data_IF_702787703079
#
_entry.id   IF_702787703079
#
_cell.length_a   1.000
_cell.length_b   1.000
_cell.length_c   1.000
_cell.angle_alpha   90.00
_cell.angle_beta   90.00
_cell.angle_gamma   90.00
#
_symmetry.space_group_name_H-M   'P 1'
#
loop_
_entity.id
_entity.type
_entity.pdbx_description
1 polymer ?
#
# COMPACT_ATOMS: atom_id res chain seq x y z
N UNK A 1 -29.60 32.01 25.83
CA UNK A 1 -28.98 31.91 23.85
C UNK A 1 -29.21 30.53 23.05
N UNK A 2 -29.88 30.77 22.17
CA UNK A 2 -30.41 29.32 21.38
C UNK A 2 -28.97 28.80 20.25
N UNK A 3 -28.43 27.98 20.66
CA UNK A 3 -27.47 27.37 19.55
C UNK A 3 -28.19 26.86 18.64
N UNK A 4 -28.07 27.72 17.15
CA UNK A 4 -28.08 27.28 15.90
C UNK A 4 -27.35 25.90 15.76
N UNK A 5 -28.39 25.28 15.48
CA UNK A 5 -27.54 24.14 14.69
C UNK A 5 -27.69 24.32 13.52
N UNK A 6 -26.04 24.05 12.74
CA UNK A 6 -25.66 24.11 11.31
C UNK A 6 -27.00 23.51 10.40
N UNK A 7 -26.95 23.52 8.97
CA UNK A 7 -28.13 23.42 8.75
C UNK A 7 -28.28 21.88 7.92
N UNK A 8 -27.07 21.56 8.07
CA UNK A 8 -26.69 20.63 7.69
C UNK A 8 -27.02 19.36 8.48
N UNK A 9 -26.79 20.01 9.97
CA UNK A 9 -27.04 18.97 10.94
C UNK A 9 -28.77 18.45 10.85
N UNK A 10 -29.17 19.39 10.90
CA UNK A 10 -30.92 19.57 10.92
C UNK A 10 -30.89 18.63 10.06
N UNK A 11 -30.04 18.83 9.24
CA UNK A 11 -30.68 17.55 7.96
C UNK A 11 -30.50 16.39 7.46
N UNK A 12 -29.54 15.75 8.94
CA UNK A 12 -29.37 14.31 8.88
C UNK A 12 -30.16 13.58 9.40
N UNK A 13 -31.30 14.55 10.83
CA UNK A 13 -32.38 13.79 11.25
C UNK A 13 -33.41 12.96 11.09
N UNK A 14 -33.49 13.17 9.62
CA UNK A 14 -34.93 12.98 8.58
C UNK A 14 -33.92 11.93 7.49
N UNK A 15 -33.56 11.00 7.84
CA UNK A 15 -32.73 9.98 6.64
C UNK A 15 -33.64 10.25 5.37
N UNK A 16 -35.37 10.14 5.11
CA UNK A 16 -35.78 9.93 4.17
C UNK A 16 -35.84 11.28 2.68
N UNK A 17 -36.07 12.21 3.91
CA UNK A 17 -36.14 13.72 3.21
C UNK A 17 -34.44 14.67 2.80
N UNK A 18 -33.90 13.62 3.88
CA UNK A 18 -32.07 14.08 3.59
C UNK A 18 -31.81 13.33 1.72
N UNK A 19 -32.11 11.95 2.01
CA UNK A 19 -32.06 11.41 0.71
C UNK A 19 -32.30 11.93 -0.74
N UNK A 20 -34.23 12.61 -0.03
CA UNK A 20 -34.97 12.34 -1.23
C UNK A 20 -33.89 14.44 -1.83
N UNK A 21 -33.30 15.09 -0.60
CA UNK A 21 -32.97 16.15 -1.31
C UNK A 21 -31.88 16.00 -1.62
N UNK A 22 -30.78 15.00 -1.84
CA UNK A 22 -29.62 14.80 -2.42
C UNK A 22 -29.46 15.16 -4.18
N UNK A 23 -30.89 15.09 -4.52
CA UNK A 23 -30.70 15.30 -5.82
C UNK A 23 -30.75 16.83 -6.70
N UNK A 24 -31.71 17.80 -5.46
CA UNK A 24 -31.41 19.32 -5.69
C UNK A 24 -30.11 19.99 -4.91
N UNK A 25 -29.25 19.18 -4.33
CA UNK A 25 -28.20 19.44 -3.37
C UNK A 25 -27.15 20.34 -4.66
N UNK A 26 -26.41 21.27 -3.78
CA UNK A 26 -25.55 22.05 -4.97
C UNK A 26 -24.54 20.92 -4.77
N UNK A 27 -23.71 20.72 -5.50
CA UNK A 27 -22.45 19.82 -5.72
C UNK A 27 -21.50 20.45 -4.58
N UNK A 28 -21.18 21.80 -3.87
CA UNK A 28 -20.63 22.45 -3.31
C UNK A 28 -20.79 22.01 -1.97
N UNK A 29 -21.70 21.45 -1.86
CA UNK A 29 -22.24 21.44 0.07
C UNK A 29 -21.93 19.48 -0.36
N UNK A 30 -21.71 18.84 -0.97
CA UNK A 30 -22.12 17.27 -0.62
C UNK A 30 -20.23 16.86 0.14
N UNK A 31 -19.27 17.87 -0.30
CA UNK A 31 -18.06 16.82 0.65
C UNK A 31 -18.49 17.22 1.98
N UNK A 32 -18.98 18.39 2.70
CA UNK A 32 -19.20 18.87 4.03
C UNK A 32 -19.78 17.80 4.61
N UNK A 33 -21.42 17.58 3.95
CA UNK A 33 -22.54 16.92 4.51
C UNK A 33 -22.06 15.26 4.48
N UNK A 34 -21.19 15.30 3.27
CA UNK A 34 -20.75 13.78 3.20
C UNK A 34 -19.53 13.49 4.58
N UNK A 35 -19.01 14.25 4.93
CA UNK A 35 -17.76 13.96 6.40
C UNK A 35 -18.89 14.61 7.61
N UNK A 36 -19.96 15.39 7.80
CA UNK A 36 -20.49 14.75 8.56
C UNK A 36 -21.47 13.47 8.91
N UNK A 37 -21.82 13.17 7.62
CA UNK A 37 -22.73 11.84 7.61
C UNK A 37 -22.36 10.89 7.80
N UNK A 38 -20.36 10.82 7.49
CA UNK A 38 -19.84 9.52 7.75
C UNK A 38 -19.46 9.82 9.37
N UNK A 39 -19.08 11.25 9.90
CA UNK A 39 -18.85 11.04 11.39
C UNK A 39 -19.56 11.00 12.05
N UNK A 40 -21.15 11.03 11.56
CA UNK A 40 -22.22 10.68 12.17
C UNK A 40 -23.02 9.31 12.09
N UNK A 41 -22.72 8.33 11.43
CA UNK A 41 -22.72 6.78 11.12
C UNK A 41 -24.14 7.11 10.62
N UNK A 42 -24.34 8.00 9.68
CA UNK A 42 -25.80 8.04 8.92
C UNK A 42 -25.42 6.82 7.46
N UNK A 43 -25.36 5.59 7.92
CA UNK A 43 -25.07 4.86 6.99
C UNK A 43 -25.80 5.31 5.39
N UNK A 44 -27.20 5.17 5.93
CA UNK A 44 -28.26 5.21 4.78
C UNK A 44 -27.96 6.50 3.99
N UNK A 45 -27.63 7.33 4.50
CA UNK A 45 -27.39 8.82 3.98
C UNK A 45 -25.94 9.00 3.08
N UNK A 46 -24.78 8.44 3.55
CA UNK A 46 -23.30 7.95 3.11
C UNK A 46 -23.77 6.93 1.79
N UNK A 47 -24.55 5.79 1.41
CA UNK A 47 -24.68 4.77 0.64
C UNK A 47 -25.20 6.03 -0.46
N UNK A 48 -26.28 6.57 -0.21
CA UNK A 48 -27.18 7.44 -1.25
C UNK A 48 -26.04 8.56 -1.69
N UNK A 49 -25.28 9.03 -0.75
CA UNK A 49 -24.14 10.09 -1.20
C UNK A 49 -23.28 9.87 -2.07
N UNK A 50 -22.74 8.30 -1.87
CA UNK A 50 -21.33 7.61 -2.48
C UNK A 50 -22.09 7.22 -4.14
N UNK A 51 -23.30 6.88 -3.95
CA UNK A 51 -23.86 6.72 -5.68
C UNK A 51 -24.30 8.16 -6.30
N UNK A 52 -24.54 9.44 -5.84
CA UNK A 52 -25.06 10.13 -6.19
C UNK A 52 -23.53 11.61 -6.28
N UNK A 53 -22.38 10.91 -5.77
CA UNK A 53 -21.02 11.21 -5.61
C UNK A 53 -20.61 12.30 -7.20
N UNK A 54 -20.78 13.70 -7.03
CA UNK A 54 -20.31 14.45 -8.25
C UNK A 54 -18.84 14.62 -8.58
N UNK A 55 -18.25 14.11 -8.11
CA UNK A 55 -16.58 14.29 -8.22
C UNK A 55 -15.74 13.60 -8.92
N UNK A 56 -14.93 13.41 -9.60
CA UNK A 56 -14.35 12.37 -9.96
C UNK A 56 -13.11 11.28 -8.70
N UNK A 57 -13.36 11.70 -7.78
CA UNK A 57 -12.16 10.45 -6.60
C UNK A 57 -13.37 11.35 -4.72
N UNK A 58 -12.81 10.24 -4.58
CA UNK A 58 -13.78 10.15 -2.89
C UNK A 58 -12.67 9.33 -2.42
N UNK A 59 -12.22 10.33 -1.59
CA UNK A 59 -10.99 10.24 -0.57
C UNK A 59 -11.35 9.52 0.84
N UNK A 60 -11.83 8.30 0.87
CA UNK A 60 -12.86 8.07 2.40
C UNK A 60 -11.80 7.39 2.87
N UNK A 61 -10.80 7.07 2.60
CA UNK A 61 -9.50 6.23 3.68
C UNK A 61 -9.18 7.28 4.85
N UNK A 62 -9.15 8.28 4.44
CA UNK A 62 -8.58 9.95 5.34
C UNK A 62 -9.72 10.29 6.70
N UNK A 63 -11.03 9.55 6.48
CA UNK A 63 -12.16 9.35 7.20
C UNK A 63 -12.31 8.48 8.28
N UNK A 64 -11.60 7.33 7.69
CA UNK A 64 -11.82 5.82 8.47
C UNK A 64 -10.65 5.81 9.67
N UNK A 65 -10.30 7.05 10.29
CA UNK A 65 -9.82 7.07 11.53
C UNK A 65 -9.69 6.18 12.35
N UNK A 66 -11.66 6.34 12.59
CA UNK A 66 -12.01 5.15 13.38
C UNK A 66 -12.93 4.18 12.54
N UNK A 67 -12.68 3.42 12.34
CA UNK A 67 -13.32 2.46 11.11
C UNK A 67 -14.74 2.25 11.77
N UNK A 68 -16.08 2.11 11.15
CA UNK A 68 -17.39 1.49 11.25
C UNK A 68 -17.60 0.73 10.04
N UNK A 69 -17.73 -0.47 10.54
CA UNK A 69 -18.10 -1.43 9.24
C UNK A 69 -19.44 -1.16 8.90
N UNK A 70 -20.26 -1.25 9.18
CA UNK A 70 -22.15 -0.10 8.64
C UNK A 70 -21.96 0.61 8.17
N UNK A 71 -20.61 1.69 8.59
CA UNK A 71 -20.56 3.11 7.26
C UNK A 71 -19.02 2.60 6.33
N UNK A 72 -18.80 1.81 6.56
CA UNK A 72 -18.03 1.27 5.28
C UNK A 72 -18.54 0.59 4.20
N UNK A 73 -19.42 -0.25 4.74
CA UNK A 73 -20.37 -1.56 3.98
C UNK A 73 -21.10 -0.14 3.43
N UNK A 74 -21.70 0.42 3.77
CA UNK A 74 -22.48 1.63 3.03
C UNK A 74 -22.08 2.39 1.99
N UNK A 75 -20.41 2.92 2.49
CA UNK A 75 -19.59 3.13 1.16
C UNK A 75 -20.05 2.30 0.03
N UNK A 76 -19.23 1.09 0.40
CA UNK A 76 -19.35 0.02 -0.71
C UNK A 76 -20.58 -0.41 -1.68
N UNK A 77 -21.57 -0.21 -0.91
CA UNK A 77 -23.00 -0.29 -1.72
C UNK A 77 -23.40 0.98 -2.01
N UNK A 78 -22.69 2.22 -1.82
CA UNK A 78 -22.92 3.33 -2.51
C UNK A 78 -22.31 3.34 -3.85
N UNK A 79 -21.25 2.27 -3.49
CA UNK A 79 -20.15 2.37 -5.46
C UNK A 79 -21.13 1.10 -6.26
N UNK A 80 -21.90 0.26 -5.34
CA UNK A 80 -22.44 -0.76 -6.51
C UNK A 80 -23.26 -0.20 -7.01
N UNK A 81 -24.20 0.67 -5.87
CA UNK A 81 -25.60 1.64 -6.99
C UNK A 81 -24.85 2.94 -7.78
N UNK A 82 -23.56 3.06 -7.86
CA UNK A 82 -22.80 4.26 -8.31
C UNK A 82 -22.24 3.48 -9.67
N UNK A 83 -22.28 2.08 -9.53
CA UNK A 83 -21.28 0.94 -10.73
C UNK A 83 -22.65 0.49 -11.48
N UNK A 84 -24.03 0.31 -11.17
CA UNK A 84 -24.81 0.29 -12.10
C UNK A 84 -25.93 1.45 -12.59
N UNK A 85 -25.61 2.42 -12.06
CA UNK A 85 -26.66 3.64 -13.30
C UNK A 85 -26.38 3.69 -13.92
N UNK A 86 -26.57 3.98 -15.38
CA UNK A 86 -26.61 4.46 -16.66
C UNK A 86 -26.89 5.89 -16.48
N UNK A 87 -25.28 6.56 -16.28
CA UNK A 87 -25.39 8.17 -16.56
C UNK A 87 -25.21 8.66 -18.03
N UNK A 88 -26.15 9.97 -17.90
CA UNK A 88 -26.11 10.68 -18.76
C UNK A 88 -24.80 11.64 -19.14
N UNK A 89 -24.31 11.58 -20.65
CA UNK A 89 -22.70 12.20 -20.59
C UNK A 89 -22.98 13.33 -20.76
N UNK A 90 -21.99 14.04 -19.29
CA UNK A 90 -21.51 15.52 -18.70
C UNK A 90 -22.23 15.20 -17.19
N UNK A 91 -22.07 14.11 -16.40
CA UNK A 91 -21.77 14.45 -15.39
C UNK A 91 -20.59 13.64 -15.09
N UNK A 92 -19.51 14.57 -14.07
CA UNK A 92 -18.48 14.05 -13.37
C UNK A 92 -18.54 12.87 -12.42
N UNK A 93 -18.32 11.41 -13.17
CA UNK A 93 -18.41 10.14 -12.72
C UNK A 93 -17.10 10.26 -11.64
N UNK A 94 -17.40 9.03 -10.50
CA UNK A 94 -16.73 8.83 -9.47
C UNK A 94 -15.80 7.77 -10.20
N UNK A 95 -14.73 7.78 -10.30
CA UNK A 95 -13.46 7.07 -10.74
C UNK A 95 -12.40 6.65 -9.84
N UNK A 96 -12.42 7.47 -9.23
CA UNK A 96 -11.53 6.46 -8.10
C UNK A 96 -12.09 7.05 -6.44
N UNK A 97 -12.22 5.16 -6.11
CA UNK A 97 -11.76 5.68 -4.29
C UNK A 97 -10.71 4.98 -3.68
N UNK A 98 -10.51 6.45 -2.82
CA UNK A 98 -9.37 6.03 -2.37
C UNK A 98 -9.12 5.84 -0.82
N UNK A 99 -8.88 4.96 -0.20
CA UNK A 99 -9.00 3.82 1.36
C UNK A 99 -7.65 4.41 1.59
N UNK A 100 -6.98 4.72 1.24
CA UNK A 100 -5.85 5.23 1.92
C UNK A 100 -5.99 6.37 2.90
N UNK A 101 -5.35 5.88 4.68
CA UNK A 101 -5.50 6.68 5.31
C UNK A 101 -4.45 7.88 5.50
N UNK A 102 -4.51 8.75 4.47
CA UNK A 102 -3.62 9.59 4.31
C UNK A 102 -4.59 11.05 4.59
N UNK A 103 -3.76 12.54 4.84
CA UNK A 103 -4.59 13.59 4.90
C UNK A 103 -4.96 13.81 3.49
N UNK A 104 -5.66 14.79 3.11
CA UNK A 104 -6.07 14.71 1.44
C UNK A 104 -6.42 15.86 1.48
N UNK A 105 -6.13 16.97 0.49
CA UNK A 105 -6.20 18.47 0.81
C UNK A 105 -7.57 18.68 0.13
N UNK A 106 -8.04 17.75 -0.80
CA UNK A 106 -9.58 17.48 -0.87
C UNK A 106 -10.58 18.15 0.29
N UNK A 107 -10.54 17.55 1.76
CA UNK A 107 -11.11 18.07 2.69
C UNK A 107 -11.00 19.38 3.29
N UNK A 108 -9.87 20.04 3.13
CA UNK A 108 -9.17 21.10 3.49
C UNK A 108 -9.98 22.60 2.67
N UNK A 109 -10.13 22.29 1.52
CA UNK A 109 -10.64 22.91 0.16
C UNK A 109 -12.47 23.38 0.90
N UNK A 110 -13.11 22.26 1.07
CA UNK A 110 -14.17 22.31 1.13
C UNK A 110 -14.99 22.40 2.89
N UNK A 111 -13.85 22.38 4.14
CA UNK A 111 -13.99 22.18 5.40
C UNK A 111 -13.68 24.16 5.89
N UNK A 112 -13.44 25.19 5.43
CA UNK A 112 -13.42 26.35 5.29
C UNK A 112 -12.16 26.35 6.24
N UNK A 113 -11.29 27.58 6.10
CA UNK A 113 -10.53 27.67 7.05
C UNK A 113 -11.36 28.47 8.13
N UNK A 114 -11.35 28.14 9.28
CA UNK A 114 -11.72 29.56 10.24
C UNK A 114 -11.68 30.40 10.71
N UNK A 115 -10.49 31.34 10.00
CA UNK A 115 -10.43 32.37 9.77
C UNK A 115 -11.17 33.05 8.17
N UNK A 116 -11.81 33.73 8.64
CA UNK A 116 -12.90 34.95 7.90
C UNK A 116 -11.73 35.81 7.25
N UNK A 117 -12.30 35.27 5.75
CA UNK A 117 -12.64 37.02 5.02
C UNK A 117 -13.96 36.16 3.62
N UNK A 118 -14.97 37.26 3.18
CA UNK A 118 -15.81 36.60 2.43
C UNK A 118 -14.76 36.94 0.98
N UNK A 119 -14.84 36.13 0.14
CA UNK A 119 -14.17 36.52 -1.37
C UNK A 119 -15.95 35.71 -1.96
N UNK A 120 -16.77 36.78 -2.26
CA UNK A 120 -17.99 36.50 -3.16
C UNK A 120 -17.15 36.98 -4.59
N UNK A 121 -16.73 35.06 -5.05
CA UNK A 121 -16.88 35.34 -6.68
C UNK A 121 -17.52 34.23 -7.30
N UNK A 122 -18.37 34.65 -7.61
CA UNK A 122 -19.33 34.13 -8.40
C UNK A 122 -18.27 33.49 -9.99
N UNK A 123 -17.93 32.54 -9.53
CA UNK A 123 -17.24 31.83 -11.07
C UNK A 123 -18.40 30.69 -11.92
N UNK A 124 -19.29 31.10 -12.26
CA UNK A 124 -19.88 30.15 -13.43
C UNK A 124 -19.14 29.50 -14.81
N UNK A 125 -18.36 28.72 -14.55
CA UNK A 125 -17.40 28.16 -15.74
C UNK A 125 -16.97 26.67 -15.12
N UNK A 126 -18.00 25.74 -15.70
CA UNK A 126 -17.60 24.25 -15.63
C UNK A 126 -16.71 23.99 -16.86
N UNK A 127 -15.49 23.63 -16.51
CA UNK A 127 -14.15 22.97 -17.64
C UNK A 127 -15.12 22.35 -18.93
N UNK A 128 -15.20 23.02 -19.91
CA UNK A 128 -15.12 22.03 -21.46
C UNK A 128 -14.60 21.11 -21.35
N UNK A 129 -14.71 19.95 -21.13
CA UNK A 129 -14.34 18.54 -21.62
C UNK A 129 -14.98 18.23 -22.89
N UNK A 130 -13.57 18.08 -23.75
CA UNK A 130 -13.86 17.45 -24.97
C UNK A 130 -14.65 16.52 -25.36
N UNK A 131 -15.54 16.31 -25.79
CA UNK A 131 -16.02 14.63 -26.43
C UNK A 131 -15.26 13.66 -26.81
N UNK A 132 -14.99 12.53 -25.51
CA UNK A 132 -14.49 11.47 -25.66
C UNK A 132 -15.56 10.22 -26.86
N UNK A 133 -14.99 9.97 -27.51
CA UNK A 133 -15.69 9.33 -28.62
C UNK A 133 -16.69 8.07 -27.63
N UNK A 134 -17.83 8.16 -28.63
CA UNK A 134 -19.07 7.18 -28.08
C UNK A 134 -18.81 5.43 -27.39
N UNK A 135 -17.56 5.31 -28.23
CA UNK A 135 -17.19 3.20 -27.80
C UNK A 135 -16.52 3.50 -26.59
N UNK A 136 -16.19 4.37 -25.77
CA UNK A 136 -15.25 4.70 -24.55
C UNK A 136 -16.16 4.58 -23.49
N UNK A 137 -17.28 4.52 -23.56
CA UNK A 137 -18.32 4.42 -22.66
C UNK A 137 -18.85 2.95 -22.33
N UNK A 138 -18.36 2.06 -22.71
CA UNK A 138 -18.11 0.44 -22.40
C UNK A 138 -17.04 0.15 -21.40
N UNK A 139 -17.48 0.40 -20.21
CA UNK A 139 -16.70 0.02 -19.34
C UNK A 139 -15.46 0.77 -18.49
N UNK A 140 -15.85 1.78 -17.78
CA UNK A 140 -15.00 2.11 -17.17
C UNK A 140 -15.00 1.58 -15.81
N UNK A 141 -13.56 1.06 -16.02
CA UNK A 141 -13.19 0.15 -14.33
C UNK A 141 -12.77 1.47 -13.00
N UNK A 142 -13.96 1.30 -12.33
CA UNK A 142 -13.31 2.13 -11.12
C UNK A 142 -12.21 1.66 -10.26
N UNK A 143 -11.47 2.76 -10.72
CA UNK A 143 -9.74 2.44 -9.83
C UNK A 143 -9.86 2.56 -8.15
N UNK A 144 -9.78 1.42 -7.49
CA UNK A 144 -9.47 1.76 -6.15
C UNK A 144 -7.98 1.56 -5.51
N UNK A 145 -7.88 2.75 -4.75
CA UNK A 145 -6.69 2.61 -4.33
C UNK A 145 -6.70 2.74 -2.88
N UNK A 146 -5.31 1.43 -2.49
CA UNK A 146 -6.40 1.42 -0.96
C UNK A 146 -4.38 0.76 -0.61
N UNK A 147 -4.57 0.53 0.77
CA UNK A 147 -3.40 0.09 1.34
C UNK A 147 -3.86 -0.93 2.72
N UNK A 148 -3.09 -2.21 2.18
CA UNK A 148 -3.65 -2.93 2.72
C UNK A 148 -2.56 -3.84 3.95
N UNK A 149 -3.21 -4.11 5.13
CA UNK A 149 -2.36 -4.39 6.34
C UNK A 149 -3.22 -5.82 6.72
N UNK A 150 -2.79 -7.14 6.18
CA UNK A 150 -3.49 -8.37 6.59
C UNK A 150 -2.46 -9.23 7.19
N UNK A 151 -3.30 -9.65 8.51
CA UNK A 151 -3.27 -10.64 9.87
C UNK A 151 -3.83 -12.11 9.25
N UNK A 152 -3.02 -12.50 9.94
CA UNK A 152 -4.10 -14.45 9.74
C UNK A 152 -5.56 -13.70 10.22
N UNK A 153 -5.95 -13.45 11.12
CA UNK A 153 -7.27 -13.13 11.65
C UNK A 153 -6.97 -11.92 10.76
N UNK A 154 -7.95 -11.53 9.36
CA UNK A 154 -8.87 -10.46 9.26
C UNK A 154 -9.69 -10.15 10.05
N UNK A 155 -9.90 -8.50 10.05
CA UNK A 155 -11.42 -7.91 10.88
C UNK A 155 -11.93 -7.95 10.04
N UNK A 156 -13.29 -7.81 10.38
CA UNK A 156 -14.50 -7.35 9.96
C UNK A 156 -14.69 -6.82 8.53
N UNK A 157 -14.07 -5.26 8.48
CA UNK A 157 -13.82 -4.39 7.61
C UNK A 157 -13.12 -4.84 6.31
N UNK A 158 -11.90 -5.60 6.78
CA UNK A 158 -11.29 -6.50 5.71
C UNK A 158 -11.77 -7.71 5.14
N UNK A 159 -12.39 -8.23 5.86
CA UNK A 159 -13.07 -9.57 5.52
C UNK A 159 -14.17 -8.75 4.28
N UNK A 160 -14.81 -7.95 4.43
CA UNK A 160 -16.05 -7.22 3.84
C UNK A 160 -15.26 -6.92 2.54
N UNK A 161 -14.27 -5.74 2.41
CA UNK A 161 -13.81 -5.32 1.38
C UNK A 161 -13.23 -5.97 0.73
N UNK A 162 -12.48 -7.42 1.14
CA UNK A 162 -12.39 -8.37 0.63
C UNK A 162 -12.74 -9.00 -0.58
N UNK A 163 -13.94 -9.51 0.52
CA UNK A 163 -15.55 -10.05 -0.51
C UNK A 163 -15.73 -9.01 -1.72
N UNK A 164 -16.05 -7.87 -1.09
CA UNK A 164 -16.29 -6.68 -1.95
C UNK A 164 -15.99 -6.90 -2.78
N UNK A 165 -14.77 -6.85 -3.54
CA UNK A 165 -13.28 -6.65 -4.19
C UNK A 165 -13.72 -7.86 -5.05
N UNK A 166 -13.75 -9.11 -4.87
CA UNK A 166 -13.50 -10.59 -5.32
C UNK A 166 -14.76 -10.68 -5.97
N UNK A 167 -16.13 -10.19 -5.37
CA UNK A 167 -17.12 -10.24 -6.64
C UNK A 167 -17.37 -9.71 -7.78
N UNK A 168 -16.29 -8.44 -7.82
CA UNK A 168 -16.24 -7.21 -8.94
C UNK A 168 -15.30 -7.00 -9.29
N UNK A 169 -14.56 -7.95 -9.61
CA UNK A 169 -13.08 -7.59 -9.89
C UNK A 169 -12.66 -7.58 -11.30
N UNK A 170 -14.12 -7.60 -12.59
CA UNK A 170 -14.34 -7.51 -13.30
C UNK A 170 -14.44 -6.04 -13.28
N UNK A 171 -14.87 -5.63 -12.52
CA UNK A 171 -15.39 -3.98 -12.57
C UNK A 171 -14.27 -2.67 -12.03
N UNK A 172 -13.40 -3.68 -11.42
CA UNK A 172 -12.64 -2.20 -10.42
C UNK A 172 -11.08 -2.69 -11.12
N UNK A 173 -10.35 -1.31 -10.75
CA UNK A 173 -9.16 -1.30 -10.96
C UNK A 173 -8.35 -1.35 -9.90
N UNK A 174 -7.95 -2.14 -9.21
CA UNK A 174 -7.52 -2.47 -7.83
C UNK A 174 -5.56 -1.71 -8.15
N UNK A 175 -5.62 -1.13 -6.77
CA UNK A 175 -4.35 -0.39 -6.66
C UNK A 175 -3.56 -0.21 -5.41
N UNK A 176 -2.92 -1.44 -4.79
CA UNK A 176 -2.59 -1.34 -3.72
C UNK A 176 -1.08 -0.67 -3.67
N UNK A 177 -1.11 0.01 -2.96
CA UNK A 177 0.46 0.82 -2.93
C UNK A 177 1.53 0.36 -1.90
N UNK A 178 0.89 0.38 -0.66
CA UNK A 178 1.64 -0.47 0.51
C UNK A 178 0.52 -1.48 1.18
N UNK A 179 1.54 -3.07 0.70
CA UNK A 179 1.10 -4.34 1.23
C UNK A 179 1.77 -4.77 2.45
N UNK A 180 1.24 -5.43 3.51
CA UNK A 180 2.33 -5.72 4.69
C UNK A 180 1.13 -6.73 4.42
N UNK A 181 1.77 -8.19 5.19
CA UNK A 181 1.42 -9.66 5.38
C UNK A 181 1.98 -10.45 6.12
N UNK A 182 1.40 -10.56 7.06
CA UNK A 182 2.12 -11.02 8.92
C UNK A 182 1.26 -12.48 8.89
N UNK A 183 1.68 -13.49 9.16
CA UNK A 183 1.17 -14.60 9.75
C UNK A 183 0.59 -15.68 8.44
N UNK A 184 0.67 -15.24 7.86
CA UNK A 184 -0.38 -15.58 6.53
C UNK A 184 0.29 -16.80 5.85
N UNK A 185 -0.11 -18.28 5.38
CA UNK A 185 -0.06 -18.95 4.77
C UNK A 185 0.44 -18.79 3.01
N UNK A 186 1.73 -18.54 2.10
CA UNK A 186 2.25 -18.61 0.76
C UNK A 186 1.35 -18.72 -0.28
N UNK A 187 0.28 -19.49 -0.27
CA UNK A 187 -0.67 -20.00 -0.84
C UNK A 187 -1.94 -19.05 -0.44
N UNK A 188 -2.19 -18.52 0.37
CA UNK A 188 -3.05 -17.33 0.91
C UNK A 188 -2.61 -16.17 0.27
N UNK A 189 -1.30 -15.59 0.86
CA UNK A 189 -0.95 -14.49 0.07
C UNK A 189 -0.68 -14.40 -1.42
N UNK A 190 -0.65 -15.49 -2.23
CA UNK A 190 -0.72 -15.55 -3.73
C UNK A 190 -2.10 -15.36 -4.19
N UNK A 191 -3.34 -16.10 -3.52
CA UNK A 191 -4.59 -15.77 -3.80
C UNK A 191 -4.50 -14.28 -4.23
N UNK A 192 -4.38 -13.39 -2.69
CA UNK A 192 -4.54 -12.20 -2.70
C UNK A 192 -3.81 -11.15 -3.24
N UNK A 193 -2.22 -11.45 -3.87
CA UNK A 193 -1.68 -11.37 -4.73
C UNK A 193 -2.67 -11.34 -6.60
N UNK A 194 -3.21 -12.53 -6.46
CA UNK A 194 -4.44 -12.35 -8.04
C UNK A 194 -5.19 -11.80 -7.69
N UNK A 195 -5.95 -10.78 -6.69
CA UNK A 195 -6.57 -10.26 -6.77
C UNK A 195 -6.29 -8.82 -7.27
N UNK A 196 -5.28 -8.39 -5.87
CA UNK A 196 -4.16 -7.74 -6.19
C UNK A 196 -2.95 -7.50 -7.02
N UNK A 197 -2.91 -7.14 -8.40
CA UNK A 197 -2.54 -7.42 -9.07
C UNK A 197 -0.42 -7.03 -8.73
N UNK A 198 0.76 -8.04 -8.80
CA UNK A 198 2.00 -7.57 -7.88
C UNK A 198 2.23 -6.24 -8.92
N UNK A 199 2.65 -6.40 -10.23
CA UNK A 199 2.99 -4.97 -10.63
C UNK A 199 2.44 -3.79 -10.12
N UNK A 200 1.82 -3.88 -9.76
CA UNK A 200 1.26 -2.52 -9.17
C UNK A 200 1.77 -1.93 -7.68
N UNK A 201 2.30 -3.33 -6.37
CA UNK A 201 2.68 -2.80 -5.80
C UNK A 201 4.30 -2.01 -5.38
N UNK A 202 4.15 -1.13 -4.67
CA UNK A 202 4.99 -0.43 -4.39
C UNK A 202 6.14 -0.18 -3.45
N UNK A 203 5.52 -0.81 -2.15
CA UNK A 203 5.84 -1.25 -1.18
C UNK A 203 5.15 -2.76 -0.72
N UNK A 204 5.92 -3.91 -0.08
CA UNK A 204 6.13 -4.95 -0.18
C UNK A 204 6.56 -5.37 1.78
N UNK A 205 5.86 -5.58 2.69
CA UNK A 205 6.21 -6.39 3.72
C UNK A 205 5.72 -7.56 3.98
N UNK A 206 6.67 -8.61 4.05
CA UNK A 206 6.18 -9.57 4.68
C UNK A 206 6.51 -10.54 5.90
N UNK A 207 5.79 -10.39 7.28
CA UNK A 207 6.42 -11.30 7.99
C UNK A 207 5.51 -12.63 7.89
N UNK A 208 6.27 -13.52 7.55
CA UNK A 208 6.13 -14.83 7.37
C UNK A 208 7.23 -15.93 7.66
N UNK A 209 6.87 -17.04 8.66
CA UNK A 209 7.47 -18.03 8.98
C UNK A 209 8.41 -18.74 7.91
N UNK A 210 9.14 -18.01 6.95
CA UNK A 210 10.06 -18.25 5.61
C UNK A 210 10.81 -19.53 6.32
N UNK A 211 11.08 -20.76 4.37
CA UNK A 211 11.88 -21.61 4.64
C UNK A 211 11.79 -21.82 3.37
N UNK A 212 13.15 -22.40 2.90
CA UNK A 212 13.61 -22.13 1.28
C UNK A 212 12.56 -22.52 0.57
N UNK A 213 11.81 -23.51 0.89
CA UNK A 213 10.75 -23.85 0.01
C UNK A 213 9.29 -22.79 -0.43
N UNK A 214 8.88 -22.58 1.08
CA UNK A 214 7.94 -21.11 1.03
C UNK A 214 8.58 -20.00 0.33
N UNK A 215 9.84 -19.63 0.11
CA UNK A 215 10.69 -18.47 -0.58
C UNK A 215 10.77 -19.27 -2.35
N UNK A 216 10.80 -20.21 -2.32
CA UNK A 216 10.95 -20.95 -4.17
C UNK A 216 9.75 -20.95 -4.47
N UNK A 217 8.51 -21.20 -3.89
CA UNK A 217 7.02 -21.15 -3.93
C UNK A 217 6.59 -19.30 -4.28
N UNK A 218 7.22 -18.67 -4.04
CA UNK A 218 6.45 -17.85 -3.69
C UNK A 218 7.87 -16.43 -4.58
N UNK A 219 8.62 -16.75 -5.06
CA UNK A 219 10.07 -15.96 -5.98
C UNK A 219 9.62 -15.50 -7.21
N UNK A 220 8.56 -16.24 -7.90
CA UNK A 220 7.57 -15.92 -9.12
C UNK A 220 6.79 -14.71 -8.91
N UNK A 221 6.69 -14.36 -7.92
CA UNK A 221 5.41 -13.20 -7.54
C UNK A 221 6.16 -12.37 -7.75
N UNK A 222 7.21 -12.54 -6.61
CA UNK A 222 8.15 -11.37 -6.91
C UNK A 222 8.56 -10.92 -8.12
N UNK A 223 8.89 -11.45 -9.24
CA UNK A 223 9.61 -11.26 -10.43
C UNK A 223 8.80 -10.78 -11.22
N UNK A 224 7.23 -10.94 -10.56
CA UNK A 224 6.16 -9.95 -11.34
C UNK A 224 6.18 -8.39 -11.03
N UNK A 225 6.58 -8.04 -9.81
CA UNK A 225 6.67 -6.77 -8.98
C UNK A 225 7.58 -5.52 -9.79
N UNK A 226 7.15 -5.02 -10.67
CA UNK A 226 7.93 -4.51 -11.92
C UNK A 226 7.91 -3.05 -11.38
N UNK A 227 6.90 -2.01 -9.94
CA UNK A 227 6.82 -0.86 -9.53
C UNK A 227 7.70 -1.15 -8.04
N UNK A 228 7.92 -2.36 -7.61
CA UNK A 228 8.41 -2.58 -5.94
C UNK A 228 9.67 -1.33 -5.88
N UNK A 229 9.36 -0.49 -4.95
CA UNK A 229 10.36 0.41 -4.63
C UNK A 229 11.01 -0.35 -2.54
N UNK A 230 10.21 -0.59 -2.28
CA UNK A 230 10.21 -1.28 -0.49
C UNK A 230 10.01 -2.63 -1.01
N UNK A 231 10.98 -3.11 -0.47
CA UNK A 231 10.57 -4.44 0.20
C UNK A 231 11.71 -5.19 1.29
N UNK A 232 10.38 -5.87 2.20
CA UNK A 232 10.64 -6.22 3.43
C UNK A 232 10.51 -7.59 3.77
N UNK A 233 11.30 -8.64 3.60
CA UNK A 233 11.07 -9.50 4.59
C UNK A 233 11.76 -10.43 5.79
N UNK A 234 10.78 -10.25 6.23
CA UNK A 234 10.96 -10.83 7.53
C UNK A 234 10.45 -11.77 8.17
N UNK A 235 11.53 -12.37 9.22
CA UNK A 235 10.54 -13.94 9.68
C UNK A 235 9.91 -13.95 10.70
N UNK A 236 8.94 -14.66 10.89
CA UNK A 236 8.02 -14.76 11.86
C UNK A 236 8.62 -15.60 13.13
N UNK A 237 8.61 -15.23 14.36
CA UNK A 237 9.86 -15.82 15.64
C UNK A 237 8.81 -16.85 15.71
N UNK A 238 8.53 -17.59 15.09
CA UNK A 238 8.32 -19.43 15.39
C UNK A 238 9.40 -20.03 14.95
N UNK A 239 10.01 -20.71 16.13
CA UNK A 239 11.29 -21.42 16.76
C UNK A 239 11.09 -22.51 15.51
N UNK A 240 12.06 -22.45 14.50
CA UNK A 240 11.63 -22.52 13.25
C UNK A 240 13.01 -23.03 13.39
N UNK A 241 12.89 -24.74 13.92
CA UNK A 241 14.36 -25.60 14.10
C UNK A 241 15.08 -24.95 13.02
N UNK A 242 16.49 -24.56 13.03
CA UNK A 242 17.32 -24.56 11.94
C UNK A 242 17.74 -25.84 11.44
N UNK A 243 17.08 -26.56 10.68
CA UNK A 243 17.04 -27.23 10.14
C UNK A 243 18.24 -27.22 9.07
N UNK A 244 18.89 -28.38 9.16
CA UNK A 244 20.37 -28.50 8.43
C UNK A 244 19.65 -28.51 6.59
N UNK A 245 20.32 -27.29 5.81
CA UNK A 245 20.03 -26.98 4.36
C UNK A 245 20.74 -27.95 3.58
N UNK A 246 19.93 -28.76 2.66
CA UNK A 246 21.00 -29.64 1.82
C UNK A 246 20.95 -29.03 0.62
N UNK A 247 22.11 -29.34 -0.18
CA UNK A 247 22.62 -28.80 -1.31
C UNK A 247 21.74 -28.60 -2.42
N UNK A 248 20.46 -29.21 -2.65
CA UNK A 248 19.02 -29.19 -3.18
C UNK A 248 18.55 -27.50 -3.05
N UNK A 249 18.95 -27.15 -1.96
CA UNK A 249 18.28 -25.89 -1.18
C UNK A 249 19.40 -24.59 -2.01
N UNK A 250 20.50 -25.06 -1.91
CA UNK A 250 21.30 -23.90 -2.53
C UNK A 250 20.46 -23.52 -3.92
N UNK A 251 20.49 -24.40 -4.63
CA UNK A 251 20.02 -23.99 -6.01
C UNK A 251 18.82 -23.61 -6.10
N UNK A 252 17.36 -23.79 -5.29
CA UNK A 252 15.95 -23.10 -4.65
C UNK A 252 16.48 -21.42 -4.75
N UNK A 253 16.99 -22.15 -3.91
CA UNK A 253 17.93 -20.45 -3.35
C UNK A 253 18.08 -19.52 -4.43
N UNK A 254 19.06 -19.75 -5.23
CA UNK A 254 19.61 -19.21 -6.56
C UNK A 254 18.51 -18.76 -7.35
N UNK A 255 17.88 -19.47 -7.41
CA UNK A 255 16.68 -19.84 -8.50
C UNK A 255 15.49 -18.46 -7.94
N UNK A 256 15.23 -18.36 -6.41
CA UNK A 256 14.49 -17.77 -5.91
C UNK A 256 15.27 -15.97 -6.08
N UNK A 257 16.50 -16.00 -6.17
CA UNK A 257 17.06 -14.90 -6.04
C UNK A 257 17.33 -14.27 -7.13
N UNK A 258 17.56 -14.84 -8.00
CA UNK A 258 17.49 -14.58 -9.45
C UNK A 258 16.37 -13.86 -9.67
N UNK A 259 14.81 -13.64 -9.09
CA UNK A 259 13.67 -12.76 -9.42
C UNK A 259 14.02 -11.93 -8.96
N UNK A 260 15.22 -11.33 -8.48
CA UNK A 260 15.74 -9.72 -7.68
C UNK A 260 16.13 -9.03 -9.33
N UNK A 261 16.43 -9.84 -9.78
CA UNK A 261 16.80 -9.02 -11.39
C UNK A 261 15.74 -8.59 -12.27
N UNK A 262 14.32 -8.72 -12.10
CA UNK A 262 13.04 -8.11 -11.90
C UNK A 262 12.57 -7.02 -11.67
N UNK A 263 12.96 -6.74 -10.53
CA UNK A 263 12.71 -5.53 -9.64
C UNK A 263 13.06 -3.77 -10.07
N UNK A 264 12.95 -3.64 -10.93
CA UNK A 264 13.83 -2.36 -11.74
C UNK A 264 13.62 -1.34 -11.05
N UNK A 265 12.28 -0.91 -9.72
CA UNK A 265 12.50 0.32 -9.59
C UNK A 265 13.18 -0.16 -7.66
N UNK A 266 13.59 -0.87 -7.53
CA UNK A 266 13.77 -1.63 -6.04
C UNK A 266 14.91 -0.43 -5.61
N UNK A 267 14.85 0.44 -4.31
CA UNK A 267 15.57 1.41 -3.66
C UNK A 267 15.64 1.31 -2.15
N UNK A 268 14.56 -0.09 -1.40
CA UNK A 268 14.79 -0.31 -0.36
C UNK A 268 14.42 -1.61 0.04
N UNK A 269 15.73 -2.05 0.45
CA UNK A 269 15.83 -3.64 0.55
C UNK A 269 15.92 -3.82 2.28
N UNK A 270 15.21 -4.90 3.16
CA UNK A 270 15.21 -5.01 4.58
C UNK A 270 15.05 -6.62 4.54
N UNK A 271 15.81 -7.59 5.05
CA UNK A 271 15.82 -8.80 5.42
C UNK A 271 16.13 -9.04 6.72
N UNK A 272 15.25 -9.82 7.45
CA UNK A 272 15.01 -9.51 9.12
C UNK A 272 15.06 -11.11 9.56
N UNK A 273 16.19 -11.34 10.42
CA UNK A 273 15.70 -13.26 10.51
C UNK A 273 15.96 -14.23 10.01
N UNK A 274 16.01 -14.11 8.39
CA UNK A 274 16.33 -15.41 7.67
C UNK A 274 17.15 -15.77 7.49
N UNK A 275 17.46 -16.73 7.87
CA UNK A 275 18.37 -18.06 8.71
C UNK A 275 18.81 -18.73 7.21
N UNK A 276 18.35 -18.44 6.10
CA UNK A 276 18.93 -19.44 4.86
C UNK A 276 19.78 -18.08 3.87
N UNK A 277 19.83 -16.71 4.80
CA UNK A 277 20.90 -15.98 3.67
C UNK A 277 22.21 -16.14 3.72
N UNK A 278 22.28 -16.37 4.70
CA UNK A 278 23.94 -17.35 5.15
C UNK A 278 24.29 -17.72 3.65
N UNK A 279 25.80 -17.49 2.85
CA UNK A 279 26.61 -17.47 2.05
C UNK A 279 25.24 -17.52 0.95
N UNK A 280 24.21 -16.44 0.75
CA UNK A 280 23.20 -16.55 -0.57
C UNK A 280 22.91 -15.02 -0.70
N UNK A 281 23.74 -14.11 0.27
CA UNK A 281 23.61 -12.66 0.08
C UNK A 281 24.01 -12.34 -1.49
N UNK A 282 25.18 -12.39 -1.91
CA UNK A 282 26.05 -12.45 -3.21
C UNK A 282 24.89 -12.87 -4.00
N UNK A 283 23.88 -13.64 -4.47
CA UNK A 283 23.20 -14.46 -5.31
C UNK A 283 22.00 -12.34 -5.61
N UNK A 284 21.55 -12.06 -4.62
CA UNK A 284 20.92 -10.98 -4.60
C UNK A 284 21.49 -9.83 -5.12
N UNK A 285 22.52 -9.42 -4.26
CA UNK A 285 23.45 -8.01 -4.45
C UNK A 285 24.07 -8.63 -6.51
N UNK A 286 24.32 -9.74 -6.97
CA UNK A 286 24.41 -9.95 -8.27
C UNK A 286 23.20 -9.28 -9.30
N UNK A 287 21.77 -10.02 -8.55
CA UNK A 287 20.87 -10.23 -9.35
C UNK A 287 20.63 -8.37 -9.91
N UNK A 288 20.60 -7.67 -8.90
CA UNK A 288 20.19 -5.88 -8.38
C UNK A 288 20.58 -5.58 -9.52
N UNK A 289 19.84 -4.66 -10.42
CA UNK A 289 20.37 -4.08 -11.50
C UNK A 289 20.19 -2.65 -11.08
N UNK A 290 19.42 -2.39 -9.75
CA UNK A 290 18.85 -0.62 -9.52
C UNK A 290 20.42 -0.32 -8.48
N UNK A 291 20.13 0.70 -8.24
CA UNK A 291 20.92 1.74 -6.79
C UNK A 291 20.29 1.48 -5.60
N UNK A 292 20.46 0.96 -4.77
CA UNK A 292 19.68 1.18 -3.49
C UNK A 292 20.10 2.08 -2.77
N UNK A 293 19.45 2.58 -1.78
CA UNK A 293 19.10 3.81 -0.80
C UNK A 293 19.03 3.24 0.51
N UNK A 294 18.65 2.32 0.91
CA UNK A 294 18.45 1.97 1.72
C UNK A 294 19.35 0.19 1.81
N UNK A 295 20.10 -0.27 2.44
CA UNK A 295 20.09 -1.71 2.72
C UNK A 295 20.04 -1.72 4.32
N UNK A 296 19.28 -2.87 4.97
CA UNK A 296 19.10 -3.85 6.41
C UNK A 296 19.10 -4.92 6.02
N UNK A 297 20.18 -6.00 6.86
CA UNK A 297 20.15 -6.83 7.16
C UNK A 297 20.17 -7.19 8.55
N UNK A 298 19.05 -7.38 9.49
CA UNK A 298 18.95 -7.67 10.94
C UNK A 298 18.77 -9.01 11.09
N UNK A 299 19.48 -9.19 12.22
CA UNK A 299 19.23 -11.01 13.07
C UNK A 299 19.54 -11.96 12.36
N UNK A 300 20.57 -12.20 10.88
CA UNK A 300 21.13 -12.58 10.07
C UNK A 300 22.52 -13.17 10.16
N UNK A 301 22.57 -14.21 9.83
CA UNK A 301 24.20 -14.97 9.93
C UNK A 301 24.72 -14.40 8.39
N UNK A 302 25.68 -13.87 8.51
CA UNK A 302 26.47 -13.05 7.53
C UNK A 302 27.62 -14.17 6.90
N UNK A 303 28.02 -14.92 5.98
CA UNK A 303 29.59 -15.46 6.42
C UNK A 303 30.81 -14.45 5.48
N UNK A 304 31.99 -14.54 5.58
CA UNK A 304 32.85 -13.15 5.00
C UNK A 304 32.70 -14.05 3.40
N UNK A 305 32.46 -14.31 3.06
CA UNK A 305 31.89 -15.11 1.22
C UNK A 305 31.07 -14.19 0.97
N UNK A 306 29.75 -13.75 1.42
CA UNK A 306 28.70 -12.87 1.16
C UNK A 306 29.24 -11.20 1.43
N UNK A 307 30.15 -11.07 2.62
CA UNK A 307 30.29 -9.84 3.04
C UNK A 307 31.48 -9.00 1.57
N UNK A 308 32.21 -9.87 1.10
CA UNK A 308 33.57 -9.93 0.10
C UNK A 308 33.01 -9.22 -1.38
N UNK A 309 31.61 -9.16 -1.26
CA UNK A 309 30.85 -9.00 -2.61
C UNK A 309 29.71 -7.60 -2.52
N UNK A 310 29.81 -7.13 -0.92
CA UNK A 310 29.28 -5.71 -0.51
C UNK A 310 30.07 -4.76 -1.02
N UNK A 311 31.11 -4.74 -1.63
CA UNK A 311 32.00 -3.50 -2.16
C UNK A 311 31.91 -3.81 -3.55
N UNK A 312 32.16 -4.73 -4.01
CA UNK A 312 32.40 -5.16 -5.42
C UNK A 312 30.23 -4.91 -6.15
N UNK A 313 29.75 -4.65 -5.20
CA UNK A 313 28.42 -5.13 -5.96
C UNK A 313 28.04 -2.99 -6.12
N UNK A 314 27.50 -2.84 -7.60
CA UNK A 314 27.41 -1.75 -8.12
C UNK A 314 26.05 -1.26 -7.28
N UNK A 315 25.12 -1.88 -7.04
CA UNK A 315 23.80 -1.89 -6.25
C UNK A 315 23.87 -0.80 -5.41
N UNK A 316 24.91 -0.85 -4.63
CA UNK A 316 25.60 -0.23 -3.12
C UNK A 316 26.22 0.66 -3.03
N UNK A 317 27.19 1.42 -3.96
CA UNK A 317 27.84 2.59 -4.16
C UNK A 317 27.03 3.47 -3.96
N UNK A 318 25.37 4.46 -3.59
CA UNK A 318 24.90 5.06 -3.58
C UNK A 318 24.26 4.74 -2.53
N UNK A 319 24.62 4.18 -1.42
CA UNK A 319 23.66 3.37 0.14
C UNK A 319 24.05 5.02 0.98
N UNK A 320 22.20 5.70 1.12
CA UNK A 320 22.26 6.45 2.25
C UNK A 320 22.34 6.00 3.56
N UNK A 321 21.73 4.65 3.61
CA UNK A 321 21.01 4.01 4.90
C UNK A 321 21.56 3.09 4.79
N UNK A 322 22.17 2.21 5.79
CA UNK A 322 23.25 1.26 6.38
C UNK A 322 22.86 0.24 7.29
N UNK A 323 21.79 -0.80 7.73
CA UNK A 323 21.62 -1.35 8.96
C UNK A 323 22.00 -2.66 9.38
N UNK A 324 22.70 -3.20 10.07
CA UNK A 324 22.94 -4.59 10.42
C UNK A 324 22.52 -4.90 11.79
N UNK A 325 21.58 -4.71 12.71
CA UNK A 325 21.35 -4.53 14.17
C UNK A 325 21.16 -5.99 13.99
N UNK A 326 21.90 -6.59 15.46
CA UNK A 326 21.92 -8.05 16.04
C UNK A 326 22.18 -9.22 14.67
N UNK A 327 23.19 -8.59 14.27
CA UNK A 327 23.86 -9.09 12.91
C UNK A 327 24.92 -9.47 13.82
N UNK A 328 26.07 -11.01 13.18
CA UNK A 328 27.11 -11.70 14.09
C UNK A 328 28.00 -11.17 12.53
N UNK A 329 29.24 -10.74 13.50
CA UNK A 329 30.40 -10.56 11.96
C UNK A 329 31.78 -11.01 12.97
N UNK A 330 31.76 -12.44 12.05
CA UNK A 330 33.31 -12.85 12.81
C UNK A 330 34.17 -11.36 12.59
N UNK A 331 35.94 -11.56 13.02
CA UNK A 331 36.65 -10.64 12.64
C UNK A 331 37.19 -10.58 11.19
N UNK A 332 37.30 -11.54 10.66
CA UNK A 332 37.99 -11.34 8.82
C UNK A 332 36.73 -11.18 8.28
N UNK A 333 35.55 -11.02 8.37
CA UNK A 333 34.47 -10.40 8.00
C UNK A 333 34.66 -8.34 7.79
N UNK A 334 35.61 -7.92 8.73
CA UNK A 334 35.80 -6.33 9.39
C UNK A 334 36.47 -5.48 8.23
N UNK A 335 37.42 -6.34 7.23
CA UNK A 335 37.82 -5.43 6.38
C UNK A 335 36.82 -5.50 4.88
N UNK A 336 36.38 -6.38 4.69
CA UNK A 336 35.04 -6.18 3.05
C UNK A 336 34.21 -5.28 4.13
N UNK A 337 33.71 -4.48 5.04
CA UNK A 337 32.87 -3.96 5.60
C UNK A 337 33.56 -2.66 5.18
N UNK A 338 34.83 -2.59 6.03
CA UNK A 338 35.57 -1.07 6.27
C UNK A 338 35.58 -0.70 4.41
N UNK A 339 36.01 -1.58 3.09
CA UNK A 339 35.83 -0.79 2.33
C UNK A 339 34.46 -0.76 1.45
N UNK A 340 33.24 -1.22 2.35
CA UNK A 340 31.82 -0.70 1.71
C UNK A 340 31.90 0.64 2.38
N UNK A 341 31.97 0.54 4.01
CA UNK A 341 31.85 1.85 4.03
C UNK A 341 32.56 3.16 3.10
N UNK A 342 34.10 2.49 3.01
CA UNK A 342 34.88 3.91 2.47
C UNK A 342 34.34 4.22 1.14
N UNK A 343 33.53 3.29 0.33
CA UNK A 343 32.94 3.06 -0.92
C UNK A 343 31.61 4.30 -1.01
N UNK A 344 31.01 4.84 0.38
CA UNK A 344 29.74 4.75 0.32
C UNK A 344 30.04 6.33 1.55
N UNK A 345 30.92 5.96 2.20
CA UNK A 345 31.52 7.27 2.75
C UNK A 345 30.70 9.00 2.45
N UNK A 346 30.91 9.23 0.94
CA UNK A 346 30.25 10.28 0.42
C UNK A 346 28.77 10.35 0.22
N UNK A 347 28.00 9.35 0.52
CA UNK A 347 26.81 9.24 0.21
C UNK A 347 25.69 9.10 1.76
N UNK A 348 26.42 7.88 2.43
CA UNK A 348 25.95 7.31 3.80
C UNK A 348 25.72 8.63 4.83
N UNK A 349 23.96 8.45 5.31
CA UNK A 349 23.74 9.37 5.84
C UNK A 349 23.58 8.76 7.47
N UNK A 350 23.07 7.60 7.74
CA UNK A 350 22.73 6.91 8.78
C UNK A 350 23.35 5.20 8.68
N UNK A 351 24.34 4.81 9.62
CA UNK A 351 25.04 3.48 9.72
C UNK A 351 24.57 3.07 11.39
N UNK A 352 23.85 1.86 11.13
CA UNK A 352 23.67 1.52 12.14
C UNK A 352 23.85 -0.22 12.92
N UNK A 353 24.51 0.11 13.65
CA UNK A 353 25.53 -1.60 13.80
C UNK A 353 25.07 -1.88 15.61
N UNK A 354 23.99 -1.44 16.26
CA UNK A 354 23.57 -1.85 17.28
C UNK A 354 23.11 -3.73 17.53
N UNK A 355 23.68 -3.72 18.44
CA UNK A 355 23.68 -5.60 19.23
C UNK A 355 24.89 -6.19 18.32
N UNK A 356 25.62 -5.61 17.16
CA UNK A 356 26.28 -6.76 16.37
C UNK A 356 27.26 -6.75 17.00
N UNK A 357 27.62 -8.60 17.34
CA UNK A 357 28.15 -9.44 17.63
C UNK A 357 29.80 -9.19 17.06
N UNK A 358 30.88 -9.25 17.31
CA UNK A 358 32.35 -8.90 16.75
C UNK A 358 33.51 -9.92 17.30
N UNK A 359 33.22 -10.83 16.78
CA UNK A 359 34.06 -12.11 17.74
C UNK A 359 35.17 -12.84 16.61
#
# INVERSE_FOLDING_TARGET
MNGQTPPTQALLRDEALAISALEKLPWTLFPALFKDAFNGRHSRIVKAMVAAWPFPCLPVGSLMKTPNLKTFQAVLDGVDMHLKREFHPGSEQLQVLDLRNVQHEFWNIWTGREDGACLAETVDERPVVKDLPRYALRRRHLKVVTDLCLRLRLNEEQACFLQWVQQRKDFLQLHCINMKIWTAPVCTVKEILNVFHPGRIEELELNLAWNVSKLARFAPCLGEMRSLRKLSLKNEDQSTFRLAYRIVDTERISKAFAQFSKLHCLQHLSIDDIYFLKDHMKHILRSLKTRLETLSINNCEMSMSDLKYFPLSRSLRQLKHLDFRGTEFLTSCLQPLGILLENVAGTLKSLDFQRCNMD
#
